data_IF_836207203487
#
_entry.id   IF_836207203487
#
_cell.length_a   1.000
_cell.length_b   1.000
_cell.length_c   1.000
_cell.angle_alpha   90.00
_cell.angle_beta   90.00
_cell.angle_gamma   90.00
#
_symmetry.space_group_name_H-M   'P 1'
#
loop_
_entity.id
_entity.type
_entity.pdbx_description
1 polymer ?
#
# COMPACT_ATOMS: atom_id res chain seq x y z
N UNK A 1 -1.63 85.59 26.68
CA UNK A 1 -2.56 84.26 26.34
C UNK A 1 -1.99 83.83 24.71
N UNK A 2 -0.97 83.14 25.00
CA UNK A 2 -0.90 82.14 23.84
C UNK A 2 -1.71 80.82 23.85
N UNK A 3 -2.12 80.39 23.18
CA UNK A 3 -3.25 78.71 22.67
C UNK A 3 -2.66 78.20 22.35
N UNK A 4 -1.56 77.03 22.71
CA UNK A 4 -1.06 75.83 22.62
C UNK A 4 -1.94 75.19 21.28
N UNK A 5 -1.86 74.68 20.65
CA UNK A 5 -3.18 74.04 19.44
C UNK A 5 -2.46 72.51 19.92
N UNK A 6 -3.57 71.65 20.75
CA UNK A 6 -3.50 70.23 20.96
C UNK A 6 -3.35 69.37 19.52
N UNK A 7 -2.18 69.33 19.05
CA UNK A 7 -1.62 68.34 17.81
C UNK A 7 -2.45 66.99 17.96
N UNK A 8 -3.35 66.63 17.05
CA UNK A 8 -3.84 65.74 16.46
C UNK A 8 -3.04 64.35 16.68
N UNK A 9 -2.50 63.72 17.75
CA UNK A 9 -1.77 62.20 17.69
C UNK A 9 -2.48 60.99 17.93
N UNK A 10 -3.91 61.39 17.99
CA UNK A 10 -4.46 60.16 18.05
C UNK A 10 -4.96 59.40 16.78
N UNK A 11 -4.95 60.18 15.67
CA UNK A 11 -5.26 59.40 14.46
C UNK A 11 -4.22 58.83 14.36
N UNK A 12 -2.91 59.03 14.31
CA UNK A 12 -1.73 58.05 13.41
C UNK A 12 -1.73 56.63 14.03
N UNK A 13 -1.89 55.87 15.30
CA UNK A 13 -2.03 54.85 15.75
C UNK A 13 -3.38 54.06 15.57
N UNK A 14 -4.23 54.30 15.19
CA UNK A 14 -5.32 53.55 14.31
C UNK A 14 -5.50 53.26 13.26
N UNK A 15 -4.65 53.89 12.10
CA UNK A 15 -4.54 54.18 10.46
C UNK A 15 -3.36 53.14 10.47
N UNK A 16 -2.36 52.64 11.79
CA UNK A 16 -1.29 51.22 11.63
C UNK A 16 -1.79 50.17 12.22
N UNK A 17 -2.43 50.28 13.24
CA UNK A 17 -3.30 49.12 13.53
C UNK A 17 -4.25 48.45 12.39
N UNK A 18 -4.79 49.04 11.29
CA UNK A 18 -5.84 49.01 10.31
C UNK A 18 -5.13 47.92 9.38
N UNK A 19 -4.04 49.09 9.07
CA UNK A 19 -3.26 48.19 7.37
C UNK A 19 -2.46 47.24 8.10
N UNK A 20 -2.09 46.58 9.42
CA UNK A 20 -1.21 45.54 10.31
C UNK A 20 -2.46 44.64 9.94
N UNK A 21 -3.89 44.46 10.55
CA UNK A 21 -4.89 43.72 10.11
C UNK A 21 -5.24 43.49 9.06
N UNK A 22 -5.19 44.62 7.88
CA UNK A 22 -5.73 44.01 6.41
C UNK A 22 -4.39 43.47 5.91
N UNK A 23 -3.24 43.42 6.11
CA UNK A 23 -2.14 42.92 5.69
C UNK A 23 -1.74 41.22 5.81
N UNK A 24 -2.70 41.05 7.39
CA UNK A 24 -2.48 39.71 7.86
C UNK A 24 -3.65 39.16 7.51
N UNK A 25 -5.01 39.73 7.54
CA UNK A 25 -5.70 39.16 6.54
C UNK A 25 -5.79 38.38 5.22
N UNK A 26 -5.28 39.16 4.45
CA UNK A 26 -4.41 39.34 2.94
C UNK A 26 -3.33 38.16 2.77
N UNK A 27 -2.51 37.96 3.88
CA UNK A 27 -1.53 36.92 4.12
C UNK A 27 -2.05 35.49 4.53
N UNK A 28 -3.02 35.20 5.10
CA UNK A 28 -3.91 34.36 5.85
C UNK A 28 -4.87 33.57 4.74
N UNK A 29 -5.71 34.71 3.73
CA UNK A 29 -6.21 34.31 2.53
C UNK A 29 -4.85 33.42 1.16
N UNK A 30 -4.24 34.57 1.01
CA UNK A 30 -2.63 33.14 0.20
C UNK A 30 -2.91 32.25 1.14
N UNK A 31 -2.20 32.10 2.12
CA UNK A 31 -1.84 30.92 2.65
C UNK A 31 -2.92 29.94 2.38
N UNK A 32 -4.88 29.96 3.09
CA UNK A 32 -5.53 29.35 2.44
C UNK A 32 -5.81 29.16 0.76
N UNK A 33 -5.49 30.27 0.24
CA UNK A 33 -5.60 29.44 -0.82
C UNK A 33 -4.59 28.87 -1.60
N UNK A 34 -3.08 28.82 -1.27
CA UNK A 34 -2.06 28.15 -1.41
C UNK A 34 -2.64 26.94 -0.47
N UNK A 35 -3.37 26.63 -0.08
CA UNK A 35 -3.48 25.15 0.92
C UNK A 35 -4.68 24.46 0.11
N UNK A 36 -5.57 25.26 -0.96
CA UNK A 36 -6.79 24.64 -0.85
C UNK A 36 -6.68 23.89 -2.34
N UNK A 37 -5.23 23.91 -2.97
CA UNK A 37 -4.77 23.00 -4.08
C UNK A 37 -4.65 21.87 -3.44
N UNK A 38 -4.81 21.22 -2.48
CA UNK A 38 -4.68 20.17 -2.06
C UNK A 38 -6.02 19.28 -2.08
N UNK A 39 -6.26 18.46 -3.72
CA UNK A 39 -7.35 18.08 -3.39
C UNK A 39 -7.28 16.65 -2.70
N UNK A 40 -8.37 16.74 -1.52
CA UNK A 40 -8.89 16.23 -0.59
C UNK A 40 -9.49 15.10 -1.27
N UNK A 41 -9.36 13.60 -0.50
CA UNK A 41 -9.97 12.95 -1.06
C UNK A 41 -11.68 12.48 -0.70
N UNK A 42 -12.64 12.10 -1.30
CA UNK A 42 -14.19 12.32 -1.27
C UNK A 42 -14.71 11.30 -0.35
N UNK A 43 -14.84 11.51 0.91
CA UNK A 43 -15.43 10.55 1.87
C UNK A 43 -16.45 9.52 1.28
N UNK A 44 -16.44 8.06 1.07
CA UNK A 44 -17.71 7.53 0.75
C UNK A 44 -18.95 7.64 1.45
N UNK A 45 -20.36 7.69 0.93
CA UNK A 45 -21.25 8.03 2.49
C UNK A 45 -21.47 6.91 3.23
N UNK A 46 -21.40 6.65 4.12
CA UNK A 46 -21.84 5.83 5.52
C UNK A 46 -23.03 4.70 4.14
N UNK A 47 -22.54 3.60 4.50
CA UNK A 47 -23.20 2.86 3.69
C UNK A 47 -23.08 1.12 4.02
N UNK A 48 -23.48 0.50 2.68
CA UNK A 48 -23.40 -1.18 2.65
C UNK A 48 -22.63 -0.69 0.73
N UNK A 49 -21.37 -1.44 0.72
CA UNK A 49 -20.59 -1.93 -0.55
C UNK A 49 -20.56 -3.04 -1.23
N UNK A 50 -20.04 -2.84 -2.80
CA UNK A 50 -19.19 -4.10 -2.76
C UNK A 50 -18.00 -4.45 -2.65
N UNK A 51 -17.55 -4.91 -1.40
CA UNK A 51 -15.73 -4.78 -1.51
C UNK A 51 -15.32 -6.74 -1.54
N UNK A 52 -16.13 -7.39 -2.76
CA UNK A 52 -16.07 -8.65 -3.13
C UNK A 52 -14.54 -8.38 -3.50
N UNK A 53 -13.71 -9.43 -4.03
CA UNK A 53 -12.64 -9.95 -4.30
C UNK A 53 -12.69 -10.46 -5.73
N UNK A 54 -13.60 -10.33 -6.78
CA UNK A 54 -13.84 -11.38 -7.68
C UNK A 54 -12.79 -11.96 -8.56
N UNK A 55 -11.87 -11.07 -9.28
CA UNK A 55 -10.79 -11.26 -10.06
C UNK A 55 -9.61 -10.89 -9.83
N UNK A 56 -8.30 -11.03 -9.69
CA UNK A 56 -7.10 -11.07 -9.59
C UNK A 56 -7.24 -9.55 -9.98
N UNK A 57 -6.68 -8.27 -9.15
CA UNK A 57 -6.21 -6.99 -9.81
C UNK A 57 -4.62 -7.21 -10.45
N UNK A 58 -4.70 -6.50 -11.88
CA UNK A 58 -3.55 -5.87 -12.26
C UNK A 58 -2.80 -4.90 -11.04
N UNK A 59 -1.08 -5.52 -11.80
CA UNK A 59 -0.15 -5.12 -10.32
C UNK A 59 -0.10 -3.15 -10.65
N UNK A 60 -0.44 -2.43 -9.90
CA UNK A 60 0.04 -1.20 -9.22
C UNK A 60 1.54 -0.53 -9.90
N UNK A 61 2.50 -1.53 -10.05
CA UNK A 61 3.67 -1.51 -10.33
C UNK A 61 4.35 -1.56 -11.57
N UNK A 62 5.06 -1.12 -12.34
CA UNK A 62 5.33 -1.03 -13.52
C UNK A 62 6.03 -2.41 -14.25
N UNK A 63 6.17 -2.68 -15.35
CA UNK A 63 6.82 -4.29 -15.47
C UNK A 63 8.19 -3.97 -15.15
N UNK A 64 8.74 -5.08 -15.00
CA UNK A 64 10.32 -5.18 -14.44
C UNK A 64 10.91 -5.20 -15.63
N UNK A 65 11.95 -4.83 -16.21
CA UNK A 65 13.15 -5.17 -17.15
C UNK A 65 13.41 -6.84 -17.04
N UNK A 66 13.88 -6.96 -18.33
CA UNK A 66 14.46 -8.85 -18.57
C UNK A 66 16.24 -8.40 -17.68
N UNK A 67 16.46 -9.87 -17.22
CA UNK A 67 18.24 -9.42 -16.51
C UNK A 67 19.05 -10.57 -17.79
N UNK A 68 19.90 -10.46 -17.54
CA UNK A 68 21.04 -11.07 -17.92
C UNK A 68 20.98 -12.65 -17.76
N UNK A 69 21.52 -13.79 -18.55
CA UNK A 69 21.52 -14.68 -17.94
C UNK A 69 22.20 -15.28 -16.86
N UNK A 70 22.85 -14.51 -16.20
CA UNK A 70 23.80 -14.56 -14.85
C UNK A 70 23.29 -14.01 -13.78
N UNK A 71 21.55 -13.37 -13.87
CA UNK A 71 21.11 -12.59 -13.38
C UNK A 71 21.64 -11.11 -12.39
N UNK A 72 22.90 -10.89 -13.00
CA UNK A 72 23.69 -9.68 -12.42
C UNK A 72 23.31 -8.34 -13.02
N UNK A 73 22.88 -7.95 -14.35
CA UNK A 73 22.52 -6.82 -14.64
C UNK A 73 20.71 -7.23 -15.24
N UNK A 74 19.93 -5.65 -15.00
CA UNK A 74 18.31 -5.53 -16.22
C UNK A 74 18.66 -4.44 -17.33
N UNK A 75 17.78 -4.87 -18.11
CA UNK A 75 17.64 -4.15 -19.37
C UNK A 75 16.79 -4.42 -20.21
N UNK A 76 16.98 -4.06 -21.81
CA UNK A 76 16.77 -4.33 -22.90
C UNK A 76 17.72 -4.58 -23.58
N UNK A 77 17.13 -5.33 -24.74
CA UNK A 77 17.79 -5.85 -25.98
C UNK A 77 18.52 -7.19 -25.62
N UNK A 78 18.97 -7.91 -26.87
CA UNK A 78 19.44 -9.00 -26.84
C UNK A 78 20.10 -9.64 -25.49
N UNK A 79 20.79 -9.17 -25.06
CA UNK A 79 21.57 -9.32 -23.70
C UNK A 79 21.13 -9.81 -22.85
N UNK A 80 19.44 -9.25 -22.71
CA UNK A 80 18.60 -9.47 -21.07
C UNK A 80 17.55 -10.57 -21.83
N UNK A 81 17.90 -11.59 -22.00
CA UNK A 81 16.90 -12.92 -22.08
C UNK A 81 15.89 -13.54 -21.54
N UNK A 82 16.71 -12.98 -19.88
CA UNK A 82 15.65 -13.56 -18.97
C UNK A 82 14.45 -12.86 -18.03
N UNK A 83 13.48 -13.10 -18.74
CA UNK A 83 11.94 -12.69 -18.16
C UNK A 83 11.77 -12.49 -16.56
N UNK A 84 11.74 -11.97 -15.90
CA UNK A 84 11.20 -11.81 -14.87
C UNK A 84 9.52 -11.20 -13.95
N UNK A 85 9.59 -11.36 -13.22
CA UNK A 85 8.11 -10.93 -12.87
C UNK A 85 7.89 -11.11 -10.94
N UNK A 86 7.31 -10.58 -10.48
CA UNK A 86 6.67 -10.49 -8.96
C UNK A 86 6.30 -11.56 -8.75
N UNK A 87 6.62 -12.16 -7.65
CA UNK A 87 6.14 -13.49 -7.11
C UNK A 87 5.73 -13.50 -5.92
N UNK A 88 4.40 -14.41 -5.68
CA UNK A 88 4.17 -14.05 -4.98
C UNK A 88 4.34 -14.83 -3.22
N UNK A 89 4.45 -14.67 -2.01
CA UNK A 89 5.22 -15.43 -0.67
C UNK A 89 4.16 -16.29 -0.54
N UNK A 90 2.63 -15.79 0.24
CA UNK A 90 1.67 -16.14 0.02
C UNK A 90 0.71 -16.03 -1.21
N UNK A 91 0.38 -17.13 -1.67
CA UNK A 91 0.02 -17.25 -3.19
C UNK A 91 -1.85 -16.25 -2.99
N UNK A 92 -1.91 -15.34 -4.26
CA UNK A 92 -3.00 -14.75 -3.83
C UNK A 92 -4.56 -15.40 -3.72
N UNK A 93 -4.51 -16.41 -3.67
CA UNK A 93 -5.88 -17.28 -3.65
C UNK A 93 -5.95 -17.09 -2.44
N UNK A 94 -4.65 -17.27 -1.24
CA UNK A 94 -4.70 -17.52 -0.01
C UNK A 94 -5.16 -16.25 0.53
N UNK A 95 -4.78 -15.19 0.32
CA UNK A 95 -4.57 -13.95 0.63
C UNK A 95 -6.27 -13.46 0.62
N UNK A 96 -7.00 -13.50 -0.66
CA UNK A 96 -8.15 -13.52 -1.00
C UNK A 96 -9.44 -14.30 -0.61
N UNK A 97 -8.84 -15.74 -0.17
CA UNK A 97 -9.87 -16.06 0.41
C UNK A 97 -9.83 -15.64 2.01
N UNK A 98 -9.09 -15.40 2.38
CA UNK A 98 -8.64 -14.85 3.94
C UNK A 98 -9.81 -13.71 4.02
N UNK A 99 -9.54 -12.59 3.01
CA UNK A 99 -9.86 -11.52 2.52
C UNK A 99 -11.73 -11.62 2.85
N UNK A 100 -11.66 -12.45 1.79
CA UNK A 100 -13.36 -12.61 1.33
C UNK A 100 -14.41 -13.40 2.88
N UNK A 101 -13.28 -14.22 3.61
CA UNK A 101 -13.79 -14.64 5.02
C UNK A 101 -13.97 -13.70 5.90
N UNK A 102 -13.26 -12.77 5.74
CA UNK A 102 -13.11 -11.46 6.95
C UNK A 102 -14.57 -10.55 6.13
N UNK A 103 -14.66 -10.03 4.89
CA UNK A 103 -15.87 -9.82 4.63
C UNK A 103 -17.32 -10.18 4.92
N UNK A 104 -16.97 -11.65 4.48
CA UNK A 104 -18.60 -12.47 4.78
C UNK A 104 -19.08 -12.49 6.07
N UNK A 105 -18.19 -11.75 7.06
CA UNK A 105 -18.04 -12.45 8.59
C UNK A 105 -18.24 -10.94 9.04
N UNK A 106 -18.30 -10.02 8.45
CA UNK A 106 -18.17 -8.38 9.06
C UNK A 106 -17.65 -7.98 10.06
N UNK A 107 -15.91 -8.65 9.58
CA UNK A 107 -15.04 -8.77 10.59
C UNK A 107 -13.72 -7.43 9.89
N UNK A 108 -14.53 -6.63 9.02
CA UNK A 108 -13.31 -5.85 8.45
C UNK A 108 -12.81 -5.02 9.77
N UNK A 109 -13.29 -4.37 10.31
CA UNK A 109 -13.21 -3.24 11.42
C UNK A 109 -12.12 -4.17 12.31
N UNK A 110 -12.44 -4.97 12.52
CA UNK A 110 -10.94 -6.11 13.36
C UNK A 110 -9.62 -5.61 12.66
N UNK A 111 -9.48 -5.49 11.91
CA UNK A 111 -8.31 -4.82 11.17
C UNK A 111 -7.54 -3.43 11.12
N UNK A 112 -8.49 -2.71 11.69
CA UNK A 112 -8.20 -1.49 11.40
C UNK A 112 -6.87 -0.91 11.75
N UNK A 113 -6.28 -1.54 12.38
CA UNK A 113 -4.68 -0.58 12.83
C UNK A 113 -3.91 -1.33 11.39
N UNK A 114 -4.65 -2.36 10.47
CA UNK A 114 -3.78 -3.02 9.46
C UNK A 114 -4.24 -1.58 8.42
N UNK A 115 -5.29 -1.87 8.23
CA UNK A 115 -5.95 -0.80 7.17
C UNK A 115 -5.14 0.75 7.59
N UNK A 116 -5.16 1.41 8.38
CA UNK A 116 -4.93 2.33 8.71
C UNK A 116 -3.19 2.54 8.21
N UNK A 117 -2.26 1.71 9.12
CA UNK A 117 -1.05 1.40 8.30
C UNK A 117 -0.40 1.32 6.75
N UNK A 118 -1.51 0.08 6.28
CA UNK A 118 -1.92 -0.27 4.81
C UNK A 118 -1.69 1.29 3.86
N UNK A 119 -3.28 1.64 4.02
CA UNK A 119 -3.44 2.97 3.44
C UNK A 119 -2.60 4.43 3.21
N UNK A 120 -1.86 4.41 4.75
CA UNK A 120 -0.41 5.25 4.95
C UNK A 120 0.65 5.28 4.14
N UNK A 121 0.62 3.79 3.44
CA UNK A 121 1.74 3.87 3.08
C UNK A 121 1.55 3.35 1.17
N UNK A 122 0.60 3.90 0.86
CA UNK A 122 0.66 3.61 -0.32
C UNK A 122 1.16 4.32 -2.02
N UNK A 123 1.68 5.48 -1.19
CA UNK A 123 2.77 6.73 -1.75
C UNK A 123 4.13 6.17 -1.67
N UNK A 124 4.28 5.61 -0.63
CA UNK A 124 5.42 4.96 -0.64
C UNK A 124 5.75 3.72 -1.23
N UNK A 125 4.86 2.93 -1.44
CA UNK A 125 4.85 1.71 -2.32
C UNK A 125 4.69 2.08 -3.66
N UNK A 126 4.26 2.82 -4.09
CA UNK A 126 4.23 3.37 -5.57
C UNK A 126 5.67 4.08 -6.10
N UNK A 127 6.02 4.95 -4.69
CA UNK A 127 7.90 5.76 -5.12
C UNK A 127 8.93 4.26 -5.01
N UNK A 128 8.69 3.56 -4.09
CA UNK A 128 9.46 2.63 -3.81
C UNK A 128 9.63 1.26 -4.78
N UNK A 129 8.48 1.30 -5.60
CA UNK A 129 8.49 0.37 -6.69
C UNK A 129 8.44 1.03 -8.14
N UNK A 130 9.11 2.16 -8.44
CA UNK A 130 9.52 2.88 -9.22
C UNK A 130 8.19 3.40 -10.10
N UNK A 131 7.01 3.74 -9.20
CA UNK A 131 5.70 4.16 -10.17
C UNK A 131 5.99 5.61 -10.37
N UNK A 132 5.53 6.16 -11.72
CA UNK A 132 5.61 7.83 -11.60
C UNK A 132 4.24 8.17 -11.28
N UNK A 133 4.11 8.54 -9.70
CA UNK A 133 3.57 9.39 -8.86
C UNK A 133 2.97 10.70 -9.44
N UNK A 134 2.55 10.75 -10.43
CA UNK A 134 1.95 12.22 -10.93
C UNK A 134 0.87 12.44 -9.95
N UNK A 135 0.53 13.85 -9.67
CA UNK A 135 -0.42 14.34 -9.02
C UNK A 135 -2.04 13.35 -9.09
N UNK A 136 -2.29 13.35 -10.32
CA UNK A 136 -3.49 12.23 -10.08
C UNK A 136 -3.44 10.96 -9.70
N UNK A 137 -2.72 9.79 -9.59
CA UNK A 137 -1.96 9.04 -9.13
C UNK A 137 -2.06 8.93 -7.71
N UNK A 138 -1.31 10.36 -6.93
CA UNK A 138 -1.59 10.38 -5.50
C UNK A 138 -2.87 10.71 -5.41
N UNK A 139 -3.94 11.35 -5.84
CA UNK A 139 -5.49 11.28 -5.68
C UNK A 139 -5.85 9.90 -5.58
N UNK A 140 -5.51 9.36 -6.36
CA UNK A 140 -6.09 7.95 -5.90
C UNK A 140 -5.52 7.17 -4.81
N UNK A 141 -4.18 7.15 -4.80
CA UNK A 141 -3.76 6.60 -3.07
C UNK A 141 -4.30 7.53 -1.99
N UNK A 142 -4.74 8.57 -2.22
CA UNK A 142 -5.62 9.46 -0.92
C UNK A 142 -6.90 8.81 -0.74
N UNK A 143 -7.31 8.37 -1.82
CA UNK A 143 -9.20 8.50 -2.36
C UNK A 143 -9.06 6.16 -1.36
N UNK A 144 -7.99 5.97 -2.10
CA UNK A 144 -7.96 4.94 -1.44
C UNK A 144 -7.06 4.38 0.02
N UNK A 145 -6.50 5.34 0.44
CA UNK A 145 -6.07 5.62 2.33
C UNK A 145 -7.54 6.06 2.72
N UNK A 146 -8.81 6.89 2.19
CA UNK A 146 -9.84 7.51 2.72
C UNK A 146 -10.63 6.14 3.09
N UNK A 147 -10.91 5.39 2.06
CA UNK A 147 -11.87 4.29 1.84
C UNK A 147 -10.79 3.01 3.02
N UNK A 148 -9.88 2.94 3.46
CA UNK A 148 -9.42 2.07 4.19
C UNK A 148 -9.64 2.57 5.83
N UNK A 149 -9.43 3.67 6.16
CA UNK A 149 -10.08 4.04 7.33
C UNK A 149 -11.52 4.16 7.19
N UNK A 150 -12.49 4.44 6.40
CA UNK A 150 -13.98 3.89 6.72
C UNK A 150 -14.43 2.90 7.07
N UNK A 151 -13.19 1.85 6.42
CA UNK A 151 -13.53 0.04 6.62
C UNK A 151 -13.10 0.27 7.76
N UNK A 152 -12.17 0.91 8.43
CA UNK A 152 -11.69 0.62 9.81
C UNK A 152 -12.51 1.05 10.89
N UNK A 153 -13.17 2.20 10.39
CA UNK A 153 -14.84 3.09 11.34
C UNK A 153 -15.85 2.15 11.37
N UNK A 154 -15.54 0.96 10.14
CA UNK A 154 -16.94 0.36 10.09
C UNK A 154 -18.22 1.35 9.36
N UNK A 155 -17.71 2.52 8.86
CA UNK A 155 -18.45 3.38 8.02
C UNK A 155 -19.15 2.72 6.95
N UNK A 156 -17.44 2.11 5.86
CA UNK A 156 -17.93 1.53 4.84
C UNK A 156 -17.85 0.47 5.12
N UNK A 157 -19.07 -0.77 5.25
CA UNK A 157 -19.46 -2.20 5.39
C UNK A 157 -19.48 -3.06 4.01
N UNK A 158 -19.35 -4.28 4.35
CA UNK A 158 -19.30 -4.85 3.14
C UNK A 158 -21.12 -5.54 2.97
N UNK A 159 -21.35 -5.66 1.73
CA UNK A 159 -22.29 -6.40 1.42
C UNK A 159 -22.41 -6.65 -0.16
N UNK A 160 -22.00 -8.17 -0.01
CA UNK A 160 -21.66 -8.95 -1.91
C UNK A 160 -22.99 -8.81 -2.51
N UNK A 161 -23.07 -7.80 -3.64
CA UNK A 161 -24.29 -7.95 -4.48
C UNK A 161 -24.70 -6.68 -4.18
N UNK A 162 -24.56 -5.78 -3.39
CA UNK A 162 -25.33 -3.87 -3.70
C UNK A 162 -24.12 -3.19 -4.75
N UNK A 163 -24.33 -2.94 -5.34
CA UNK A 163 -23.49 -1.85 -6.18
C UNK A 163 -23.76 -0.53 -5.95
N UNK A 164 -22.78 0.46 -5.43
CA UNK A 164 -21.88 0.57 -5.78
C UNK A 164 -20.74 -0.26 -5.55
N UNK A 165 -19.50 -0.23 -5.91
CA UNK A 165 -18.18 -0.22 -5.75
C UNK A 165 -17.92 0.89 -4.57
N UNK A 166 -17.38 1.63 -3.24
CA UNK A 166 -16.59 2.56 -3.10
C UNK A 166 -15.88 3.03 -4.13
N UNK A 167 -15.66 4.98 -3.21
CA UNK A 167 -14.20 5.24 -4.23
C UNK A 167 -13.34 4.84 -3.50
N UNK A 168 -12.02 4.61 -4.37
CA UNK A 168 -10.78 4.13 -3.88
C UNK A 168 -10.71 2.63 -3.64
N UNK A 169 -11.55 1.85 -4.45
CA UNK A 169 -11.53 0.24 -4.66
C UNK A 169 -10.76 -0.34 -5.00
N UNK A 170 -10.74 0.37 -6.63
CA UNK A 170 -9.78 -0.41 -7.36
C UNK A 170 -8.34 -0.65 -7.13
N UNK A 171 -7.85 0.92 -6.34
CA UNK A 171 -6.57 1.36 -5.97
C UNK A 171 -6.44 -0.05 -4.73
N UNK A 172 -7.37 0.42 -3.58
CA UNK A 172 -7.03 -0.71 -2.87
C UNK A 172 -6.65 -1.83 -3.13
N UNK A 173 -7.46 -2.34 -4.04
CA UNK A 173 -7.47 -4.11 -4.20
C UNK A 173 -6.50 -4.12 -5.30
N UNK A 174 -5.57 -3.06 -6.11
CA UNK A 174 -4.39 -3.06 -6.73
C UNK A 174 -3.37 -3.60 -5.36
N UNK A 175 -3.23 -2.62 -4.56
CA UNK A 175 -2.03 -2.65 -3.39
C UNK A 175 -2.15 -4.05 -2.50
N UNK A 176 -3.63 -4.28 -2.14
CA UNK A 176 -3.81 -5.33 -1.26
C UNK A 176 -3.42 -6.95 -1.86
N UNK A 177 -3.69 -6.86 -3.13
CA UNK A 177 -3.02 -8.05 -3.98
C UNK A 177 -1.62 -7.80 -4.24
N UNK A 178 -1.07 -7.25 -4.09
CA UNK A 178 0.63 -6.76 -4.93
C UNK A 178 1.60 -6.16 -3.47
N UNK A 179 0.85 -6.52 -2.19
CA UNK A 179 1.52 -5.98 -0.69
C UNK A 179 3.37 -6.57 -1.45
N UNK A 180 4.31 -5.22 -0.52
CA UNK A 180 5.24 -5.19 -1.04
C UNK A 180 6.21 -6.51 -0.30
N UNK A 181 5.53 -6.42 0.76
CA UNK A 181 6.42 -7.66 2.00
C UNK A 181 6.08 -8.92 1.44
N UNK A 182 4.89 -8.99 0.74
CA UNK A 182 4.41 -10.48 -0.08
C UNK A 182 5.48 -10.89 -1.55
N UNK A 183 6.03 -10.29 -2.20
CA UNK A 183 6.60 -10.09 -3.48
C UNK A 183 8.40 -10.09 -3.47
N UNK A 184 8.80 -11.13 -4.45
CA UNK A 184 9.81 -11.19 -4.77
C UNK A 184 10.28 -11.14 -6.16
N UNK A 185 11.11 -10.71 -6.79
CA UNK A 185 11.38 -10.28 -7.69
C UNK A 185 12.48 -11.49 -8.60
N UNK A 186 11.41 -12.51 -9.32
CA UNK A 186 12.66 -13.52 -9.75
C UNK A 186 12.46 -13.93 -11.14
N UNK A 187 13.05 -14.76 -11.56
CA UNK A 187 12.87 -15.27 -12.96
C UNK A 187 11.52 -16.05 -13.29
N UNK A 188 10.68 -15.67 -14.69
CA UNK A 188 9.53 -16.85 -14.94
C UNK A 188 9.67 -18.09 -15.29
N UNK A 189 10.55 -18.29 -15.76
CA UNK A 189 11.57 -19.74 -15.60
C UNK A 189 11.61 -20.17 -14.72
N UNK A 190 11.01 -20.73 -13.74
CA UNK A 190 11.39 -21.29 -12.44
C UNK A 190 10.65 -22.84 -12.59
N UNK A 191 11.63 -23.72 -12.09
CA UNK A 191 11.22 -25.08 -11.74
C UNK A 191 10.81 -26.13 -10.28
N UNK A 192 10.32 -24.59 -9.17
CA UNK A 192 10.68 -24.67 -8.03
C UNK A 192 9.57 -23.87 -7.56
N UNK A 193 8.64 -23.61 -8.71
CA UNK A 193 7.30 -22.31 -8.03
C UNK A 193 6.72 -23.33 -7.52
N UNK A 194 6.09 -23.09 -6.39
CA UNK A 194 4.61 -24.05 -5.58
C UNK A 194 2.93 -23.72 -6.63
N UNK A 195 3.13 -22.82 -7.47
CA UNK A 195 1.83 -22.34 -8.43
C UNK A 195 1.21 -21.71 -6.96
N UNK A 196 0.24 -21.99 -6.65
CA UNK A 196 -1.00 -21.81 -5.90
C UNK A 196 -0.90 -21.96 -3.83
N UNK A 197 0.27 -23.04 -4.12
CA UNK A 197 0.54 -23.17 -2.81
C UNK A 197 1.89 -21.88 -1.74
N UNK A 198 2.13 -22.19 -1.02
CA UNK A 198 2.46 -21.17 -0.16
C UNK A 198 4.52 -21.57 -0.38
N UNK A 199 5.26 -20.25 -1.16
CA UNK A 199 6.69 -19.98 -1.34
C UNK A 199 7.39 -20.23 -0.03
N UNK A 200 7.62 -21.45 0.43
CA UNK A 200 8.74 -22.14 0.81
C UNK A 200 10.25 -22.07 0.79
N UNK A 201 10.92 -21.66 -0.29
CA UNK A 201 11.70 -21.63 -0.27
C UNK A 201 12.40 -19.80 -0.74
N UNK A 202 11.07 -19.03 -0.28
CA UNK A 202 11.09 -17.36 -0.57
C UNK A 202 11.74 -17.20 0.92
N UNK A 203 12.21 -18.44 1.80
CA UNK A 203 12.66 -17.94 3.14
C UNK A 203 14.01 -17.43 3.03
N UNK A 204 15.09 -17.66 2.04
CA UNK A 204 16.13 -17.39 1.48
C UNK A 204 16.03 -16.41 0.89
N UNK A 205 15.29 -15.25 -0.05
CA UNK A 205 14.75 -14.58 -0.31
C UNK A 205 14.69 -13.56 0.69
N UNK A 206 13.88 -13.52 1.47
CA UNK A 206 13.66 -12.98 2.71
C UNK A 206 14.78 -12.69 3.44
N UNK A 207 15.73 -13.87 3.75
CA UNK A 207 16.83 -13.86 4.08
C UNK A 207 16.86 -12.65 5.86
N UNK A 208 16.00 -12.82 6.69
CA UNK A 208 15.36 -12.52 7.33
C UNK A 208 15.12 -13.47 8.37
N UNK A 209 14.91 -13.84 9.18
CA UNK A 209 14.33 -15.00 10.37
C UNK A 209 13.26 -14.62 11.41
N UNK A 210 13.42 -13.42 11.41
CA UNK A 210 11.92 -12.82 12.18
C UNK A 210 10.92 -12.58 11.10
N UNK A 211 11.73 -11.89 9.96
CA UNK A 211 10.31 -11.91 9.11
C UNK A 211 9.40 -12.80 8.00
N UNK A 212 10.68 -13.92 8.29
CA UNK A 212 10.09 -15.53 7.66
C UNK A 212 9.12 -15.84 8.61
N UNK A 213 9.45 -15.83 9.99
CA UNK A 213 8.45 -16.45 11.00
C UNK A 213 7.27 -16.05 11.14
N UNK A 214 7.14 -14.23 11.12
CA UNK A 214 6.20 -13.53 10.77
C UNK A 214 5.28 -13.71 9.35
N UNK A 215 5.64 -14.10 8.31
CA UNK A 215 4.51 -14.11 7.52
C UNK A 215 4.49 -15.93 7.84
N UNK A 216 5.23 -16.78 8.06
CA UNK A 216 4.79 -18.04 8.19
C UNK A 216 3.59 -17.75 9.34
N UNK A 217 3.68 -17.49 10.07
CA UNK A 217 2.78 -17.78 11.26
C UNK A 217 1.56 -16.82 11.02
N UNK A 218 1.75 -15.12 10.23
CA UNK A 218 0.46 -14.95 9.27
C UNK A 218 -0.51 -15.62 8.87
N UNK A 219 0.16 -16.53 8.05
CA UNK A 219 -0.43 -17.45 6.93
C UNK A 219 -1.37 -18.61 7.76
N UNK A 220 -0.55 -19.43 8.75
CA UNK A 220 -1.66 -20.21 9.21
C UNK A 220 -2.43 -19.78 10.12
N UNK A 221 -2.48 -18.23 10.76
CA UNK A 221 -3.49 -17.38 11.62
C UNK A 221 -4.61 -17.46 10.48
N UNK A 222 -4.32 -16.82 9.55
CA UNK A 222 -5.17 -16.56 8.07
C UNK A 222 -6.03 -17.74 7.79
N UNK A 223 -4.87 -19.01 7.71
CA UNK A 223 -5.85 -20.01 7.41
C UNK A 223 -7.27 -21.01 8.17
N UNK A 224 -6.25 -20.59 9.79
CA UNK A 224 -7.33 -20.85 11.03
C UNK A 224 -8.17 -20.15 11.14
N UNK A 225 -8.26 -18.84 10.37
CA UNK A 225 -9.47 -17.90 10.71
C UNK A 225 -10.38 -18.32 9.41
N UNK A 226 -9.84 -18.40 8.63
CA UNK A 226 -10.50 -18.47 7.22
C UNK A 226 -11.60 -20.33 7.62
N UNK A 227 -10.99 -20.85 8.55
CA UNK A 227 -11.59 -22.32 8.42
C UNK A 227 -12.75 -22.04 10.20
N UNK A 228 -12.29 -21.38 10.96
CA UNK A 228 -13.10 -21.46 11.85
C UNK A 228 -13.96 -19.56 12.38
N UNK A 229 -13.58 -18.93 11.65
CA UNK A 229 -13.94 -17.58 11.90
C UNK A 229 -13.69 -16.63 13.22
N UNK A 230 -12.92 -17.72 13.99
CA UNK A 230 -12.29 -17.20 15.57
C UNK A 230 -11.65 -15.46 15.31
N UNK A 231 -12.65 -14.64 15.75
CA UNK A 231 -12.15 -13.20 15.99
C UNK A 231 -11.05 -13.00 16.48
N UNK A 232 -10.75 -13.68 17.92
CA UNK A 232 -9.65 -13.52 18.55
C UNK A 232 -8.42 -13.98 17.53
N UNK A 233 -8.12 -14.79 16.61
CA UNK A 233 -6.97 -14.49 16.10
C UNK A 233 -6.92 -13.32 14.53
N UNK A 234 -7.76 -12.96 14.54
CA UNK A 234 -7.66 -11.56 13.63
C UNK A 234 -6.77 -10.42 14.78
N UNK A 235 -6.50 -10.42 16.13
CA UNK A 235 -5.83 -9.31 16.61
C UNK A 235 -4.20 -9.58 16.65
N UNK A 236 -4.27 -10.80 16.27
CA UNK A 236 -2.81 -11.10 16.05
C UNK A 236 -2.66 -11.33 14.36
N UNK A 237 -3.58 -11.64 13.66
CA UNK A 237 -3.23 -11.57 12.02
C UNK A 237 -2.95 -9.42 11.61
N UNK A 238 -3.90 -8.76 12.41
CA UNK A 238 -3.82 -7.37 12.21
C UNK A 238 -2.60 -6.63 12.50
N UNK A 239 -1.99 -7.35 14.01
CA UNK A 239 0.04 -6.65 14.13
C UNK A 239 0.32 -7.31 13.36
N UNK A 240 0.47 -8.29 12.82
CA UNK A 240 1.75 -9.01 12.04
C UNK A 240 1.27 -8.69 10.14
N UNK A 241 0.41 -7.90 9.43
CA UNK A 241 0.14 -7.04 8.67
C UNK A 241 0.44 -6.00 8.97
N UNK A 242 0.42 -5.32 9.85
CA UNK A 242 0.62 -3.59 10.73
C UNK A 242 2.46 -3.82 10.46
N UNK A 243 2.93 -4.62 10.76
CA UNK A 243 4.32 -5.06 10.93
C UNK A 243 5.06 -5.09 9.57
N UNK A 244 4.66 -6.34 9.37
CA UNK A 244 4.77 -6.37 7.52
C UNK A 244 4.55 -5.52 6.06
N UNK A 245 3.33 -4.47 6.70
CA UNK A 245 3.14 -3.22 5.66
C UNK A 245 4.18 -2.17 5.76
N UNK A 246 5.01 -2.36 7.10
CA UNK A 246 6.62 -1.56 7.13
C UNK A 246 7.20 -1.75 5.86
N UNK A 247 7.42 -2.73 5.04
CA UNK A 247 7.84 -2.86 4.01
C UNK A 247 7.67 -2.36 2.96
N UNK A 248 7.75 -1.25 2.38
CA UNK A 248 7.28 -0.56 0.69
C UNK A 248 7.94 -1.02 -0.22
N UNK A 249 9.24 -2.06 -0.63
CA UNK A 249 9.93 -2.23 -1.74
C UNK A 249 9.30 -3.95 -1.67
N UNK A 250 9.35 -4.84 -2.86
CA UNK A 250 9.84 -5.92 -3.43
C UNK A 250 10.84 -6.62 -3.10
N UNK A 251 10.93 -7.61 -2.64
CA UNK A 251 12.28 -8.25 -2.58
C UNK A 251 13.04 -8.11 -3.63
N UNK A 252 14.14 -7.64 -4.08
CA UNK A 252 14.95 -7.46 -5.25
C UNK A 252 15.21 -8.71 -5.61
N UNK A 253 15.74 -8.92 -6.80
CA UNK A 253 16.26 -10.29 -7.35
C UNK A 253 17.87 -9.96 -6.98
N UNK A 254 18.56 -10.55 -6.46
CA UNK A 254 19.39 -10.98 -5.92
C UNK A 254 20.33 -12.33 -6.58
N UNK A 255 21.27 -11.87 -7.34
CA UNK A 255 21.72 -12.95 -8.52
C UNK A 255 22.07 -14.66 -7.37
N UNK A 256 23.22 -14.43 -6.62
CA UNK A 256 23.12 -15.44 -5.59
C UNK A 256 22.21 -16.12 -4.87
N UNK A 257 21.22 -15.95 -4.63
CA UNK A 257 19.87 -16.48 -4.63
C UNK A 257 19.26 -17.11 -5.43
N UNK A 258 20.19 -17.33 -6.57
CA UNK A 258 19.07 -18.02 -7.47
C UNK A 258 20.36 -19.17 -8.15
N UNK A 259 19.85 -20.15 -8.54
CA UNK A 259 21.00 -21.20 -9.72
C UNK A 259 20.24 -21.89 -10.75
N UNK A 260 20.72 -21.64 -11.79
CA UNK A 260 20.38 -21.93 -13.13
C UNK A 260 20.35 -23.22 -13.28
N UNK A 261 19.61 -23.96 -14.01
CA UNK A 261 19.22 -25.70 -13.41
C UNK A 261 19.28 -25.93 -15.38
N UNK A 262 18.52 -25.24 -16.18
CA UNK A 262 18.93 -25.34 -17.63
C UNK A 262 18.72 -23.77 -18.34
N UNK A 263 18.89 -23.55 -19.76
CA UNK A 263 18.89 -22.00 -20.34
C UNK A 263 17.60 -21.37 -19.91
N UNK A 264 17.38 -20.67 -19.43
CA UNK A 264 16.33 -19.31 -18.69
C UNK A 264 15.54 -20.18 -17.75
N UNK A 265 15.94 -21.14 -17.36
CA UNK A 265 15.46 -22.09 -15.35
C UNK A 265 16.30 -22.12 -15.33
N UNK A 266 15.22 -21.67 -13.40
CA UNK A 266 16.24 -21.43 -12.30
C UNK A 266 15.65 -21.92 -11.34
N UNK A 267 16.13 -21.84 -10.12
CA UNK A 267 15.39 -21.83 -8.73
C UNK A 267 16.29 -21.18 -7.59
N UNK A 268 15.11 -21.00 -6.69
CA UNK A 268 15.64 -20.73 -5.38
C UNK A 268 17.29 -21.54 -4.87
N UNK A 269 18.17 -20.57 -4.27
CA UNK A 269 19.18 -21.30 -3.89
C UNK A 269 18.51 -21.61 -2.36
N UNK A 270 18.65 -23.10 -2.35
CA UNK A 270 18.50 -23.74 -0.63
C UNK A 270 19.97 -23.85 -0.68
N UNK A 271 20.76 -23.86 0.75
CA UNK A 271 21.48 -24.28 1.45
C UNK A 271 21.63 -25.77 1.43
N UNK A 272 22.34 -26.51 1.40
CA UNK A 272 22.53 -28.19 1.57
C UNK A 272 22.45 -28.72 3.18
N UNK A 273 21.88 -29.01 3.40
CA UNK A 273 21.15 -29.53 4.86
C UNK A 273 22.32 -30.23 5.20
#
# INVERSE_FOLDING_TARGET
MHKTPRSNLLDSAGASLRRFRAVLLAALLVVLGLCSSASYAVPNPDGSYNLSMDARAGSPYPPSNNYNADLTASGVGAAYTVPVSRHHIIAYNQLRDFYMSVVQRGHLKELKGFWDGFGGRFLSYGRDNQVNVTPAVQADYDQAKTLLEEIGRGVVRANAGVPPRPLGWDTFHGFYTWMPWNLFLGPNGRNDDPGEEFERNAQYIVNNTDTWNTIVNLRDNMLSYTRDGNVKTLATINSQLLRLSARTKVYPLVSDQWVRVAPNVYKIRVPAQ
#
